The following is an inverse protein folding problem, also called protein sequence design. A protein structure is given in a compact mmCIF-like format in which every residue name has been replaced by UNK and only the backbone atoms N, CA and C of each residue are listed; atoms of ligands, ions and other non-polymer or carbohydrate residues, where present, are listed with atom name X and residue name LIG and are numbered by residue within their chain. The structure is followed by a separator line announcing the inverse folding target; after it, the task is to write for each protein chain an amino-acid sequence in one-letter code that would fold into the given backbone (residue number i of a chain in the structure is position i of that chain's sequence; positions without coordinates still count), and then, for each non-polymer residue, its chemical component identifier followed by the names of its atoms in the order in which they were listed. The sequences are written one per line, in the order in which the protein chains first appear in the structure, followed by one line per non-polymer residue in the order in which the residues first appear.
data_IF_462981744293
#
_entry.id   IF_462981744293
#
_cell.length_a   1.000
_cell.length_b   1.000
_cell.length_c   1.000
_cell.angle_alpha   90.00
_cell.angle_beta   90.00
_cell.angle_gamma   90.00
#
_symmetry.space_group_name_H-M   'P 1'
#
loop_
_entity.id
_entity.type
_entity.pdbx_description
1 polymer ?
#
# COMPACT_ATOMS: atom_id res chain seq x y z
N UNK A 1 10.59 -1.93 -7.02
CA UNK A 1 10.75 -3.03 -6.11
C UNK A 1 9.77 -3.31 -5.38
N UNK A 2 9.42 -4.46 -5.33
CA UNK A 2 8.52 -5.58 -5.65
C UNK A 2 7.56 -6.19 -4.40
N UNK A 3 6.58 -5.80 -3.84
CA UNK A 3 6.45 -6.35 -2.36
C UNK A 3 5.16 -6.18 -1.76
N UNK A 4 5.07 -7.49 -0.88
CA UNK A 4 3.68 -7.83 -0.65
C UNK A 4 3.45 -6.47 1.05
N UNK A 5 2.77 -5.87 0.86
CA UNK A 5 2.50 -4.64 1.84
C UNK A 5 0.47 -4.98 2.29
N UNK A 6 0.36 -4.70 4.30
CA UNK A 6 -0.73 -4.44 4.41
C UNK A 6 -1.30 -2.91 4.41
N UNK A 7 -1.79 -2.76 3.42
CA UNK A 7 -2.72 -1.70 3.81
C UNK A 7 -3.32 -1.17 4.50
N UNK A 8 -3.14 -0.46 5.60
CA UNK A 8 -3.90 0.13 6.65
C UNK A 8 -4.93 1.01 6.80
N UNK A 9 -4.54 2.19 5.88
CA UNK A 9 -5.26 3.52 5.97
C UNK A 9 -4.84 4.10 4.37
N UNK A 10 -6.15 4.88 3.90
CA UNK A 10 -6.32 5.18 2.20
C UNK A 10 -6.55 6.58 2.93
N UNK A 11 -6.11 7.53 1.34
CA UNK A 11 -6.84 8.86 1.46
C UNK A 11 -6.55 9.60 0.24
N UNK A 12 -7.47 9.71 -0.17
CA UNK A 12 -7.67 10.38 -1.72
C UNK A 12 -8.14 12.31 -1.51
N UNK A 13 -7.77 12.75 -0.28
CA UNK A 13 -8.40 13.81 0.03
C UNK A 13 -7.34 14.78 -0.77
N UNK A 14 -6.17 14.75 -1.65
CA UNK A 14 -5.29 15.41 -1.78
C UNK A 14 -5.01 14.86 -3.40
N UNK A 15 -4.10 16.25 -4.07
CA UNK A 15 -4.15 15.75 -5.24
C UNK A 15 -3.73 14.45 -5.89
N UNK A 16 -2.90 13.90 -4.94
CA UNK A 16 -2.43 12.54 -5.42
C UNK A 16 -3.08 11.82 -4.11
N UNK A 17 -3.04 10.07 -3.90
CA UNK A 17 -3.28 9.60 -3.27
C UNK A 17 -2.30 9.15 -2.47
N UNK A 18 -2.88 8.99 -1.40
CA UNK A 18 -2.23 8.27 -0.28
C UNK A 18 -2.21 7.46 0.56
N UNK A 19 -1.38 6.22 0.94
CA UNK A 19 -2.42 5.34 1.16
C UNK A 19 -1.09 4.98 2.83
N UNK A 20 -0.80 3.89 3.64
CA UNK A 20 -0.52 3.64 4.85
C UNK A 20 -0.52 2.60 4.86
N UNK A 21 1.10 1.81 5.00
CA UNK A 21 0.75 0.58 5.02
C UNK A 21 2.10 0.21 6.18
N UNK A 22 1.74 -1.71 6.38
CA UNK A 22 2.86 -2.20 7.33
C UNK A 22 3.62 -2.80 6.00
N UNK A 23 4.78 -3.77 6.00
CA UNK A 23 5.46 -4.28 5.41
C UNK A 23 5.07 -5.95 6.05
N UNK A 24 4.69 -7.07 5.79
CA UNK A 24 5.06 -8.38 6.39
C UNK A 24 6.15 -8.72 6.86
N UNK A 25 7.42 -8.29 7.18
CA UNK A 25 8.19 -8.40 8.07
C UNK A 25 8.80 -7.79 8.73
N UNK A 26 9.64 -7.90 10.02
CA UNK A 26 9.99 -7.75 11.18
C UNK A 26 9.99 -5.81 10.67
N UNK A 27 8.97 -4.71 10.58
CA UNK A 27 9.55 -3.42 10.36
C UNK A 27 9.20 -2.64 11.49
N UNK A 28 10.44 -1.41 11.78
CA UNK A 28 9.90 -0.98 13.10
C UNK A 28 8.66 0.42 12.39
N UNK A 29 9.08 1.20 11.08
CA UNK A 29 8.67 1.84 10.74
C UNK A 29 7.06 1.64 9.61
N UNK A 30 5.88 2.18 9.85
CA UNK A 30 5.25 2.38 9.29
C UNK A 30 5.02 3.29 8.09
N UNK A 31 5.13 2.61 6.57
CA UNK A 31 5.57 3.23 5.46
C UNK A 31 4.47 4.18 4.88
N UNK A 32 4.62 5.13 4.27
CA UNK A 32 3.56 5.87 3.37
C UNK A 32 3.51 5.95 1.92
N UNK A 33 3.13 5.45 1.40
CA UNK A 33 3.35 5.41 -0.37
C UNK A 33 2.08 6.28 -1.34
N UNK A 34 2.62 7.18 -1.79
CA UNK A 34 1.76 8.01 -3.06
C UNK A 34 1.40 7.26 -3.99
N UNK A 35 -0.01 7.31 -4.77
CA UNK A 35 -0.25 6.69 -5.75
C UNK A 35 -1.01 7.87 -6.69
N UNK A 36 -1.19 7.13 -7.89
CA UNK A 36 -2.22 8.02 -9.14
C UNK A 36 -3.63 7.60 -8.89
N UNK A 37 -4.31 8.22 -8.63
CA UNK A 37 -6.13 8.09 -8.44
C UNK A 37 -6.70 7.79 -9.64
N UNK A 38 -6.39 8.12 -10.41
CA UNK A 38 -6.41 7.94 -11.80
C UNK A 38 -6.56 6.26 -12.73
N UNK A 39 -4.82 5.79 -12.04
CA UNK A 39 -4.72 4.55 -12.41
C UNK A 39 -5.40 3.94 -10.97
N UNK A 40 -5.14 3.91 -9.99
CA UNK A 40 -5.18 3.17 -8.87
C UNK A 40 -6.58 3.26 -7.99
N UNK A 41 -7.13 4.51 -7.63
CA UNK A 41 -8.35 5.19 -6.97
C UNK A 41 -9.34 3.69 -6.92
N UNK A 42 -9.03 2.77 -7.77
CA UNK A 42 -10.57 1.65 -7.58
C UNK A 42 -9.54 0.57 -7.13
N UNK A 43 -8.53 0.51 -7.39
CA UNK A 43 -7.47 -0.70 -6.58
C UNK A 43 -7.63 -0.27 -5.31
N UNK A 44 -6.99 0.94 -4.75
CA UNK A 44 -6.70 1.18 -3.32
C UNK A 44 -8.43 1.87 -2.68
N UNK A 45 -9.75 0.85 -3.13
CA UNK A 45 -10.83 1.15 -2.40
C UNK A 45 -11.15 0.63 -1.14
N UNK A 46 -10.25 0.03 -0.45
CA UNK A 46 -10.19 -0.69 0.95
C UNK A 46 -9.04 -1.17 1.88
N UNK A 47 -8.78 -1.39 2.92
CA UNK A 47 -7.45 -1.69 3.54
C UNK A 47 -8.13 -3.26 3.25
N UNK A 48 -6.45 -3.91 3.42
CA UNK A 48 -6.10 -5.33 2.91
C UNK A 48 -4.73 -5.46 2.77
N UNK A 49 -4.50 -6.67 1.89
CA UNK A 49 -3.73 -7.24 1.43
C UNK A 49 -3.33 -7.03 0.13
N UNK A 50 -2.23 -6.53 -0.23
CA UNK A 50 -1.53 -6.17 -1.76
C UNK A 50 -0.42 -6.13 -2.03
N UNK A 51 -0.19 -6.35 -3.18
CA UNK A 51 0.65 -6.57 -4.03
C UNK A 51 1.17 -5.20 -4.55
N UNK A 52 2.63 -4.64 -4.41
CA UNK A 52 2.33 -3.21 -4.85
C UNK A 52 3.98 -3.20 -5.46
N UNK A 53 4.42 -2.72 -6.33
CA UNK A 53 5.76 -2.18 -7.00
C UNK A 53 5.49 -0.46 -6.82
N UNK A 54 6.72 -0.59 -6.40
CA UNK A 54 7.51 1.10 -5.79
C UNK A 54 8.48 1.32 -6.09
N UNK A 55 8.49 2.75 -6.16
CA UNK A 55 9.85 3.83 -6.97
C UNK A 55 10.02 4.42 -5.32
N UNK A 56 11.36 5.02 -5.11
CA UNK A 56 11.57 5.89 -4.03
C UNK A 56 12.26 6.84 -4.98
N UNK A 57 11.44 7.95 -5.07
CA UNK A 57 11.62 9.07 -5.40
C UNK A 57 12.64 10.65 -4.77
N UNK A 58 12.96 10.27 -3.42
CA UNK A 58 13.65 10.47 -2.59
C UNK A 58 14.88 11.24 -3.14
N UNK A 59 15.65 12.15 -3.08
CA UNK A 59 17.20 12.29 -3.27
C UNK A 59 18.11 12.20 -2.16
N UNK A 60 19.32 12.39 -2.49
CA UNK A 60 20.11 11.91 -1.21
C UNK A 60 19.91 12.74 -0.07
N UNK A 61 20.09 12.03 1.05
CA UNK A 61 19.51 13.01 2.55
C UNK A 61 17.84 13.13 2.78
N UNK A 62 17.39 12.91 1.49
CA UNK A 62 15.94 13.08 1.97
C UNK A 62 15.44 11.79 2.69
N UNK A 63 13.80 12.01 3.48
CA UNK A 63 13.47 11.11 3.97
C UNK A 63 12.63 10.44 2.71
N UNK A 64 12.63 8.68 2.64
CA UNK A 64 11.78 8.44 1.71
C UNK A 64 10.44 8.34 0.96
N UNK A 65 10.21 9.18 -0.22
CA UNK A 65 8.85 8.89 -1.30
C UNK A 65 8.58 8.10 -2.10
N UNK A 66 7.86 7.46 -1.33
CA UNK A 66 7.86 5.78 -2.05
C UNK A 66 6.43 6.52 -2.70
N UNK A 67 6.80 5.77 -4.47
CA UNK A 67 5.49 5.90 -5.43
C UNK A 67 4.79 4.73 -6.09
N UNK A 68 3.63 4.01 -6.22
CA UNK A 68 3.15 3.19 -6.48
C UNK A 68 3.16 3.11 -8.12
N UNK A 69 3.98 2.16 -8.41
CA UNK A 69 3.93 2.16 -10.16
C UNK A 69 3.25 0.93 -10.62
N UNK A 70 2.67 -0.09 -9.91
CA UNK A 70 1.95 -1.15 -10.10
C UNK A 70 1.48 -1.58 -8.59
N UNK A 71 0.05 -2.22 -8.93
CA UNK A 71 -0.46 -2.70 -7.62
C UNK A 71 -1.97 -3.39 -8.17
N UNK A 72 -1.63 -4.80 -6.98
CA UNK A 72 -2.86 -5.57 -7.39
C UNK A 72 -3.57 -5.91 -6.03
N UNK A 73 -4.52 -6.19 -5.30
CA UNK A 73 -5.96 -5.77 -4.60
C UNK A 73 -5.11 -7.73 -4.45
N UNK A 74 -4.66 -8.36 -3.04
CA UNK A 74 -4.92 -9.88 -2.68
C UNK A 74 -6.31 -10.37 -2.02
N UNK A 75 -6.41 -9.12 -1.53
CA UNK A 75 -7.42 -9.72 -0.23
C UNK A 75 -7.93 -8.44 0.67
N UNK A 76 -9.07 -8.28 1.01
CA UNK A 76 -9.68 -7.66 1.99
C UNK A 76 -9.49 -8.04 3.62
N UNK A 77 -9.28 -6.84 4.45
CA UNK A 77 -9.07 -7.86 5.72
C UNK A 77 -10.44 -8.94 6.08
N UNK A 78 -11.73 -8.42 5.33
CA UNK A 78 -12.73 -9.13 5.91
C UNK A 78 -12.65 -10.99 5.31
N UNK A 79 -11.70 -10.61 4.20
CA UNK A 79 -11.66 -11.67 2.85
C UNK A 79 -10.22 -12.92 3.47
N UNK A 80 -9.80 -12.15 4.32
CA UNK A 80 -8.63 -12.78 5.31
C UNK A 80 -8.52 -13.39 6.46
N UNK A 81 -9.73 -12.87 6.76
CA UNK A 81 -10.07 -13.55 8.36
C UNK A 81 -11.28 -14.77 7.95
N UNK A 82 -11.48 -14.63 7.21
CA UNK A 82 -12.85 -15.76 6.56
C UNK A 82 -11.68 -17.14 5.91
N UNK A 83 -10.79 -16.53 5.39
CA UNK A 83 -9.69 -17.63 4.67
C UNK A 83 -8.39 -18.01 6.06
N UNK A 84 -8.84 -17.36 7.21
CA UNK A 84 -8.06 -17.94 8.76
C UNK A 84 -8.88 -18.60 9.27
N UNK A 85 -10.36 -18.42 9.07
CA UNK A 85 -11.13 -19.63 9.45
C UNK A 85 -11.14 -20.70 9.03
N UNK A 86 -11.00 -21.14 7.82
CA UNK A 86 -10.72 -22.02 7.17
C UNK A 86 -9.91 -22.99 7.94
N UNK A 87 -8.83 -23.34 8.35
CA UNK A 87 -8.02 -23.60 9.20
C UNK A 87 -8.69 -24.71 10.30
#
# INVERSE_FOLDING_TARGET
MKETVVVLAISTKKERGWIKVSTLNDCWSDLGMHFDKSKFGAVFSAPGLYEVEVINNASFGQNAQYEVIQSRKLGTFAELIEMAKIK
#
